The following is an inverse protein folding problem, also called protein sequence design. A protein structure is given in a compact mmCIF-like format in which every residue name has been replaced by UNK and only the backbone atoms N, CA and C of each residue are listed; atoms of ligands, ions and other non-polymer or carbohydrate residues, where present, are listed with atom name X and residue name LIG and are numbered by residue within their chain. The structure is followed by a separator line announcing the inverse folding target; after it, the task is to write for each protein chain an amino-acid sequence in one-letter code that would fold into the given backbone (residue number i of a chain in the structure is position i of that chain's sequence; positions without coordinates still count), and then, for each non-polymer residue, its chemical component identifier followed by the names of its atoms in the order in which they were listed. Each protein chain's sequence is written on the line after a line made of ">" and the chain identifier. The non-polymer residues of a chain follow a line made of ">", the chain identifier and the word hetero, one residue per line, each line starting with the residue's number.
data_IF_642648461319
#
_entry.id   IF_642648461319
#
_cell.length_a   1.000
_cell.length_b   1.000
_cell.length_c   1.000
_cell.angle_alpha   90.00
_cell.angle_beta   90.00
_cell.angle_gamma   90.00
#
_symmetry.space_group_name_H-M   'P 1'
#
loop_
_entity.id
_entity.type
_entity.pdbx_description
1 polymer ?
#
# COMPACT_ATOMS: atom_id res chain seq x y z
N UNK A 1 -24.27 -5.29 27.51
CA UNK A 1 -24.68 -6.15 26.55
C UNK A 1 -24.94 -5.10 25.23
N UNK A 2 -26.15 -4.37 25.04
CA UNK A 2 -25.81 -3.38 24.03
C UNK A 2 -24.58 -2.23 23.52
N UNK A 3 -24.14 -1.98 24.36
CA UNK A 3 -22.99 -1.11 25.02
C UNK A 3 -21.87 -1.80 24.12
N UNK A 4 -21.85 -2.74 24.48
CA UNK A 4 -20.83 -3.33 24.15
C UNK A 4 -20.80 -4.29 22.27
N UNK A 5 -22.17 -4.44 21.79
CA UNK A 5 -21.97 -4.88 20.77
C UNK A 5 -21.85 -3.54 19.74
N UNK A 6 -22.35 -2.39 20.28
CA UNK A 6 -21.96 -1.22 19.70
C UNK A 6 -20.34 -1.02 19.51
N UNK A 7 -19.52 -1.06 20.65
CA UNK A 7 -18.33 -1.36 20.36
C UNK A 7 -17.95 -1.56 19.28
N UNK A 8 -18.31 -3.30 19.39
CA UNK A 8 -17.50 -4.18 18.63
C UNK A 8 -17.99 -4.17 17.16
N UNK A 9 -19.12 -3.97 16.89
CA UNK A 9 -19.83 -3.16 15.67
C UNK A 9 -19.09 -2.23 15.08
N UNK A 10 -18.55 -0.92 15.45
CA UNK A 10 -17.62 0.41 15.79
C UNK A 10 -16.48 -0.19 14.99
N UNK A 11 -15.61 -1.24 15.60
CA UNK A 11 -14.29 -1.18 15.44
C UNK A 11 -14.59 -2.32 14.01
N UNK A 12 -15.55 -2.96 14.37
CA UNK A 12 -15.66 -4.02 13.00
C UNK A 12 -15.63 -2.93 11.80
N UNK A 13 -16.63 -2.29 11.72
CA UNK A 13 -17.28 -1.22 10.21
C UNK A 13 -15.41 -0.45 10.08
N UNK A 14 -14.89 0.40 11.30
CA UNK A 14 -13.47 0.17 10.86
C UNK A 14 -12.48 0.07 10.03
N UNK A 15 -12.49 -1.48 10.76
CA UNK A 15 -11.57 -2.14 10.11
C UNK A 15 -12.08 -2.71 8.92
N UNK A 16 -13.49 -2.73 8.72
CA UNK A 16 -13.48 -3.10 6.95
C UNK A 16 -13.36 -2.04 6.03
N UNK A 17 -13.92 -0.88 6.61
CA UNK A 17 -13.53 0.47 6.13
C UNK A 17 -11.92 0.95 5.47
N UNK A 18 -10.88 0.55 6.28
CA UNK A 18 -9.67 0.70 6.04
C UNK A 18 -9.26 -0.44 5.34
N UNK A 19 -9.61 -1.64 5.70
CA UNK A 19 -9.14 -2.80 4.41
C UNK A 19 -9.75 -2.77 3.43
N UNK A 20 -10.86 -1.98 2.96
CA UNK A 20 -11.59 -2.02 1.41
C UNK A 20 -10.32 -0.56 0.76
N UNK A 21 -10.19 0.29 1.51
CA UNK A 21 -9.72 1.40 1.30
C UNK A 21 -8.23 0.97 0.62
N UNK A 22 -7.89 0.11 1.61
CA UNK A 22 -6.29 -0.32 0.96
C UNK A 22 -6.39 -0.63 -0.06
N UNK A 23 -7.26 -1.88 -0.21
CA UNK A 23 -7.23 -2.84 -1.80
C UNK A 23 -7.85 -1.92 -2.96
N UNK A 24 -8.90 -0.86 -3.06
CA UNK A 24 -8.91 -0.08 -3.89
C UNK A 24 -7.92 0.94 -3.95
N UNK A 25 -6.70 1.30 -3.29
CA UNK A 25 -5.62 2.64 -3.79
C UNK A 25 -4.54 1.37 -4.27
N UNK A 26 -4.37 0.53 -4.42
CA UNK A 26 -3.57 -0.52 -4.71
C UNK A 26 -4.03 -0.75 -6.17
N UNK A 27 -5.27 -1.11 -6.15
CA UNK A 27 -5.87 -1.39 -7.80
C UNK A 27 -5.82 0.09 -8.99
N UNK A 28 -6.24 1.17 -7.94
CA UNK A 28 -6.35 2.31 -8.80
C UNK A 28 -4.20 2.49 -9.06
N UNK A 29 -3.62 2.18 -8.15
CA UNK A 29 -2.04 2.47 -8.31
C UNK A 29 -1.86 1.32 -10.01
N UNK A 30 -1.96 0.35 -9.20
CA UNK A 30 -1.76 -0.90 -10.78
C UNK A 30 -2.13 -0.71 -11.91
N UNK A 31 -3.18 -0.01 -11.89
CA UNK A 31 -3.69 0.66 -13.47
C UNK A 31 -3.50 2.15 -13.75
N UNK A 32 -3.01 3.15 -12.75
CA UNK A 32 -2.46 4.40 -12.86
C UNK A 32 -1.30 4.15 -13.69
N UNK A 33 -0.51 3.78 -12.67
CA UNK A 33 0.93 3.69 -13.08
C UNK A 33 1.75 3.17 -14.36
N UNK A 34 1.00 2.34 -15.45
CA UNK A 34 1.22 2.03 -16.02
C UNK A 34 0.94 3.06 -17.55
N UNK A 35 0.15 3.67 -17.02
CA UNK A 35 -0.89 4.33 -17.94
C UNK A 35 0.05 5.57 -17.80
N UNK A 36 0.09 6.67 -16.68
CA UNK A 36 1.67 7.80 -16.49
C UNK A 36 2.44 7.25 -17.35
N UNK A 37 3.07 6.36 -17.05
CA UNK A 37 4.18 5.77 -17.74
C UNK A 37 4.38 5.51 -19.29
N UNK A 38 3.19 4.97 -19.86
CA UNK A 38 2.84 5.31 -21.13
C UNK A 38 2.61 6.65 -21.39
N UNK A 39 2.16 7.94 -20.79
CA UNK A 39 2.28 8.63 -21.32
C UNK A 39 3.56 9.91 -21.48
N UNK A 40 4.38 9.38 -19.82
CA UNK A 40 5.70 9.82 -19.87
C UNK A 40 6.68 8.80 -21.15
N UNK A 41 6.15 8.14 -21.60
CA UNK A 41 7.77 7.52 -22.99
C UNK A 41 6.81 8.24 -24.08
N UNK A 42 5.05 8.44 -24.32
CA UNK A 42 4.86 9.15 -25.30
C UNK A 42 5.73 10.22 -25.73
N UNK A 43 5.51 11.13 -24.44
CA UNK A 43 6.32 12.63 -24.60
C UNK A 43 7.89 12.49 -24.79
N UNK A 44 7.98 11.84 -24.39
CA UNK A 44 9.71 11.29 -24.47
C UNK A 44 9.99 10.91 -26.51
N UNK A 45 9.03 10.67 -26.99
CA UNK A 45 9.12 10.11 -28.35
C UNK A 45 8.86 11.14 -29.21
N UNK A 46 8.46 12.08 -28.76
CA UNK A 46 7.53 13.31 -29.17
C UNK A 46 8.40 14.46 -29.07
N UNK A 47 9.40 14.16 -28.38
CA UNK A 47 10.65 15.65 -27.83
C UNK A 47 10.79 16.41 -29.14
N UNK A 48 10.87 16.11 -30.27
CA UNK A 48 11.17 16.96 -31.69
C UNK A 48 10.39 18.29 -31.79
N UNK A 49 9.01 17.87 -31.58
CA UNK A 49 7.77 18.76 -31.57
C UNK A 49 7.77 19.26 -30.25
N UNK A 50 7.69 18.77 -29.45
CA UNK A 50 7.27 19.00 -28.15
C UNK A 50 8.06 20.05 -27.04
N UNK A 51 9.60 19.95 -27.11
CA UNK A 51 10.78 20.30 -26.61
C UNK A 51 11.06 19.24 -25.68
N UNK A 52 12.59 19.52 -24.89
CA UNK A 52 13.01 18.47 -23.94
C UNK A 52 12.36 18.23 -22.54
N UNK A 53 11.90 20.22 -22.13
CA UNK A 53 11.27 20.09 -20.58
C UNK A 53 9.98 19.54 -20.42
N UNK A 54 8.70 18.85 -21.42
CA UNK A 54 7.76 17.94 -20.84
C UNK A 54 8.48 16.53 -20.29
N UNK A 55 9.33 15.99 -20.82
CA UNK A 55 9.78 15.05 -21.06
C UNK A 55 10.58 14.52 -19.36
N UNK A 56 11.28 15.50 -18.64
CA UNK A 56 11.69 15.58 -17.21
C UNK A 56 10.37 16.08 -16.54
N UNK A 57 9.62 16.69 -16.79
CA UNK A 57 8.27 16.92 -15.35
C UNK A 57 7.74 15.92 -15.68
N UNK A 58 7.11 15.56 -16.63
CA UNK A 58 6.07 14.11 -16.59
C UNK A 58 6.50 13.20 -15.41
N UNK A 59 7.77 12.68 -15.90
CA UNK A 59 8.49 11.62 -14.75
C UNK A 59 8.63 11.90 -13.32
N UNK A 60 9.15 12.92 -13.42
CA UNK A 60 9.34 13.63 -11.61
C UNK A 60 7.60 13.73 -10.88
N UNK A 61 6.87 14.00 -11.98
CA UNK A 61 5.40 14.01 -11.54
C UNK A 61 5.43 12.25 -11.13
N UNK A 62 5.14 11.56 -11.92
CA UNK A 62 5.24 10.10 -11.97
C UNK A 62 5.59 9.49 -10.18
N UNK A 63 7.09 9.95 -10.14
CA UNK A 63 7.98 9.28 -9.05
C UNK A 63 7.24 10.44 -8.04
N UNK A 64 6.94 11.11 -7.87
CA UNK A 64 6.22 11.91 -6.88
C UNK A 64 4.85 11.15 -6.21
N UNK A 65 3.99 11.02 -7.25
CA UNK A 65 2.81 9.99 -7.64
C UNK A 65 3.12 8.74 -6.70
N UNK A 66 3.89 8.04 -7.17
CA UNK A 66 4.24 7.22 -6.38
C UNK A 66 4.62 7.07 -4.88
N UNK A 67 5.47 8.11 -4.46
CA UNK A 67 5.44 8.41 -3.15
C UNK A 67 4.54 8.35 -2.56
N UNK A 68 3.65 9.73 -2.72
CA UNK A 68 1.92 9.82 -2.50
C UNK A 68 1.05 7.98 -1.96
N UNK A 69 1.23 7.65 -3.57
CA UNK A 69 0.47 6.46 -2.99
C UNK A 69 1.31 5.60 -1.76
N UNK A 70 2.20 5.30 -1.88
CA UNK A 70 3.27 4.87 -0.62
C UNK A 70 2.73 5.40 0.49
N UNK A 71 3.00 6.67 0.78
CA UNK A 71 2.59 7.13 1.85
C UNK A 71 0.81 6.38 2.38
N UNK A 72 0.04 6.73 1.63
CA UNK A 72 -1.08 6.48 1.51
C UNK A 72 -1.44 5.11 2.30
N UNK A 73 -0.53 4.05 1.39
CA UNK A 73 -0.86 2.71 1.83
C UNK A 73 -0.20 2.55 3.42
N UNK A 74 0.81 3.13 3.55
CA UNK A 74 1.61 2.93 4.98
C UNK A 74 0.76 3.39 6.15
N UNK A 75 -0.35 4.36 5.78
CA UNK A 75 -1.15 5.12 6.56
C UNK A 75 -2.63 4.08 6.86
N UNK A 76 -2.89 3.65 5.62
CA UNK A 76 -4.12 2.87 5.92
C UNK A 76 -3.95 1.11 6.65
N UNK A 77 -2.28 0.81 6.43
CA UNK A 77 -2.33 -0.37 7.27
C UNK A 77 -1.59 -0.25 8.56
N UNK A 78 -1.57 0.93 9.16
CA UNK A 78 -1.49 1.45 10.77
C UNK A 78 -2.95 1.61 11.33
N UNK A 79 -3.95 2.38 10.73
CA UNK A 79 -4.98 2.22 10.37
C UNK A 79 -6.10 0.79 10.86
N UNK A 80 -5.53 -0.08 10.10
CA UNK A 80 -6.33 -1.76 10.20
C UNK A 80 -5.50 -2.17 11.45
N UNK A 81 -4.27 -2.05 11.71
CA UNK A 81 -3.28 -2.52 12.92
C UNK A 81 -4.43 -1.93 14.15
N UNK A 82 -4.60 -0.81 13.88
CA UNK A 82 -5.15 0.00 15.40
C UNK A 82 -6.67 -1.14 15.37
N UNK A 83 -7.29 -0.93 14.10
CA UNK A 83 -8.67 -1.98 14.56
C UNK A 83 -8.72 -2.85 15.02
N UNK A 84 -7.43 -3.40 14.40
CA UNK A 84 -7.26 -5.57 14.86
C UNK A 84 -7.52 -5.36 16.17
N UNK A 85 -6.34 -4.30 16.78
CA UNK A 85 -5.77 -4.57 17.81
C UNK A 85 -7.20 -4.41 19.03
N UNK A 86 -7.65 -3.44 18.70
CA UNK A 86 -9.39 -3.24 19.73
C UNK A 86 -10.01 -4.09 19.51
N UNK A 87 -10.01 -4.83 17.98
CA UNK A 87 -11.29 -6.32 17.92
C UNK A 87 -10.91 -6.74 18.75
N UNK A 88 -9.75 -7.20 18.83
CA UNK A 88 -9.00 -8.46 20.06
C UNK A 88 -9.23 -8.13 21.12
N UNK A 89 -9.01 -7.15 21.75
CA UNK A 89 -8.65 -6.69 22.88
C UNK A 89 -10.68 -6.92 23.37
N UNK A 90 -11.76 -6.51 22.82
CA UNK A 90 -12.73 -6.24 22.88
C UNK A 90 -13.34 -8.27 22.69
N UNK A 91 -12.87 -9.05 21.73
CA UNK A 91 -12.72 -10.69 21.63
C UNK A 91 -12.57 -11.50 22.85
N UNK A 92 -11.74 -10.93 23.49
CA UNK A 92 -11.10 -11.34 24.61
C UNK A 92 -11.70 -11.06 25.69
N UNK A 93 -12.55 -10.22 26.02
CA UNK A 93 -13.22 -9.33 27.19
C UNK A 93 -14.69 -9.60 27.19
N UNK A 94 -15.37 -9.99 26.04
CA UNK A 94 -16.78 -10.00 25.89
C UNK A 94 -17.14 -10.74 25.16
N UNK A 95 -16.67 -11.71 24.35
CA UNK A 95 -17.05 -12.66 23.71
C UNK A 95 -16.80 -14.53 24.48
N UNK A 96 -15.49 -14.13 25.24
CA UNK A 96 -14.84 -15.63 25.44
C UNK A 96 -14.83 -15.31 27.09
N UNK A 97 -15.37 -14.34 27.76
CA UNK A 97 -15.40 -13.84 29.13
C UNK A 97 -15.89 -15.49 29.99
N UNK A 98 -17.38 -15.64 29.12
CA UNK A 98 -18.16 -16.73 29.79
C UNK A 98 -17.65 -17.83 29.69
N UNK A 99 -16.75 -18.06 28.88
CA UNK A 99 -16.42 -19.41 28.34
C UNK A 99 -15.15 -20.15 28.64
N UNK A 100 -14.40 -19.01 30.19
CA UNK A 100 -13.26 -19.40 30.74
C UNK A 100 -14.16 -20.39 31.81
N UNK A 101 -14.89 -20.41 32.33
CA UNK A 101 -15.23 -21.04 33.61
C UNK A 101 -15.30 -22.75 32.55
N UNK A 102 -15.37 -22.97 31.93
CA UNK A 102 -15.63 -24.16 31.26
C UNK A 102 -14.35 -24.49 30.70
N UNK A 103 -13.21 -24.84 31.74
CA UNK A 103 -11.72 -25.76 32.07
C UNK A 103 -11.01 -25.78 30.39
N UNK A 104 -11.12 -24.87 29.42
CA UNK A 104 -10.42 -24.44 28.26
C UNK A 104 -10.42 -22.85 27.77
N UNK A 105 -9.05 -22.20 28.19
CA UNK A 105 -9.64 -21.01 27.68
C UNK A 105 -9.13 -21.12 26.02
N UNK A 106 -10.80 -20.98 25.34
CA UNK A 106 -10.52 -20.85 23.71
C UNK A 106 -9.99 -19.32 23.53
N UNK A 107 -8.97 -18.93 23.03
CA UNK A 107 -9.01 -17.64 23.04
C UNK A 107 -9.72 -17.79 21.23
N UNK A 108 -10.39 -16.34 20.89
CA UNK A 108 -11.28 -16.35 20.26
C UNK A 108 -10.50 -16.43 18.84
N UNK A 109 -11.50 -17.12 17.52
CA UNK A 109 -10.17 -17.20 15.92
C UNK A 109 -9.74 -15.75 15.71
N UNK A 110 -9.93 -14.41 16.28
CA UNK A 110 -9.01 -13.66 15.89
C UNK A 110 -7.36 -13.56 16.88
N UNK A 111 -7.97 -14.12 18.04
CA UNK A 111 -6.71 -13.95 19.18
C UNK A 111 -5.67 -15.14 18.61
N UNK A 112 -6.40 -16.12 18.25
CA UNK A 112 -5.86 -17.63 17.50
C UNK A 112 -5.12 -16.82 16.08
N UNK A 113 -5.63 -16.22 15.52
CA UNK A 113 -4.93 -16.41 14.29
C UNK A 113 -3.72 -15.06 14.03
N UNK A 114 -4.07 -14.07 15.09
CA UNK A 114 -2.81 -13.68 15.40
C UNK A 114 -1.79 -13.76 16.10
N UNK A 115 -2.51 -14.79 17.39
CA UNK A 115 -0.49 -15.58 17.83
C UNK A 115 -0.35 -16.60 16.54
N UNK A 116 -1.36 -17.26 15.48
CA UNK A 116 -0.27 -18.32 15.17
C UNK A 116 0.54 -16.82 13.72
N UNK A 117 -0.19 -15.95 13.38
CA UNK A 117 0.23 -15.13 12.39
C UNK A 117 1.75 -14.62 12.86
N UNK A 118 1.47 -13.73 14.13
CA UNK A 118 2.64 -12.91 14.73
C UNK A 118 3.87 -14.29 15.07
N UNK A 119 3.98 -15.12 15.11
CA UNK A 119 4.61 -16.40 14.90
C UNK A 119 5.31 -16.53 13.42
N UNK A 120 4.43 -16.39 12.30
CA UNK A 120 4.39 -16.42 11.08
C UNK A 120 4.77 -15.17 10.77
N UNK A 121 4.55 -13.83 10.91
CA UNK A 121 4.65 -12.65 10.67
C UNK A 121 5.59 -12.17 11.06
N UNK A 122 6.64 -12.70 11.50
CA UNK A 122 8.16 -12.57 11.80
C UNK A 122 9.00 -12.95 10.77
N UNK A 123 8.62 -14.24 9.92
CA UNK A 123 8.93 -14.54 8.67
C UNK A 123 8.55 -14.17 7.40
N UNK A 124 7.33 -13.81 7.60
CA UNK A 124 6.31 -13.34 6.33
C UNK A 124 5.99 -12.08 6.77
N UNK A 125 5.84 -10.95 6.99
CA UNK A 125 5.71 -10.08 7.08
C UNK A 125 7.02 -9.23 5.98
N UNK A 126 8.44 -9.62 6.35
CA UNK A 126 9.39 -9.54 5.39
C UNK A 126 8.95 -9.83 4.29
N UNK A 127 7.97 -10.57 3.69
CA UNK A 127 7.71 -11.39 2.24
C UNK A 127 6.82 -10.59 1.64
N UNK A 128 5.45 -9.81 2.55
CA UNK A 128 4.00 -9.33 1.69
C UNK A 128 4.80 -7.44 1.81
N UNK A 129 4.70 -7.19 3.20
CA UNK A 129 5.03 -5.83 3.10
C UNK A 129 6.51 -5.41 2.43
N UNK A 130 7.00 -6.07 2.41
CA UNK A 130 8.70 -6.30 1.70
C UNK A 130 8.12 -6.11 -0.35
N UNK A 131 7.02 -7.07 -0.58
CA UNK A 131 6.43 -7.32 -1.85
C UNK A 131 5.99 -6.18 -2.26
N UNK A 132 4.94 -5.59 -1.72
CA UNK A 132 4.21 -4.12 -2.00
C UNK A 132 5.04 -2.23 -1.84
N UNK A 133 6.34 -3.18 -0.98
CA UNK A 133 7.13 -1.94 -0.87
C UNK A 133 8.17 -2.12 -2.32
N UNK A 134 8.50 -3.30 -2.75
CA UNK A 134 9.24 -3.41 -3.83
C UNK A 134 8.66 -3.18 -4.74
N UNK A 135 7.01 -3.02 -5.43
CA UNK A 135 6.35 -2.54 -6.44
C UNK A 135 6.15 -1.24 -6.18
N UNK A 136 6.16 -0.43 -5.59
CA UNK A 136 6.63 0.83 -4.93
C UNK A 136 7.90 1.12 -5.15
N UNK A 137 9.04 0.81 -4.77
CA UNK A 137 10.22 1.08 -5.36
C UNK A 137 10.76 0.98 -7.04
N UNK A 138 10.31 -0.30 -6.88
CA UNK A 138 10.59 -0.59 -9.01
C UNK A 138 9.80 0.34 -9.79
N UNK A 139 8.61 0.50 -9.44
CA UNK A 139 7.68 2.15 -10.21
C UNK A 139 8.72 3.28 -10.12
N UNK A 140 8.83 3.37 -8.40
CA UNK A 140 9.75 5.06 -8.80
C UNK A 140 11.10 4.40 -9.12
N UNK A 141 11.56 3.64 -9.17
CA UNK A 141 12.63 3.46 -10.06
C UNK A 141 12.82 3.72 -11.48
N UNK A 142 11.31 3.12 -12.19
CA UNK A 142 11.55 3.36 -13.70
C UNK A 142 11.20 4.56 -13.90
N UNK A 143 10.22 5.81 -13.28
CA UNK A 143 10.08 6.92 -13.39
C UNK A 143 11.47 7.59 -13.14
N UNK A 144 11.97 7.22 -12.28
CA UNK A 144 13.76 7.82 -11.98
C UNK A 144 14.32 7.77 -12.70
N UNK A 145 14.52 6.64 -13.39
CA UNK A 145 15.14 6.05 -15.02
C UNK A 145 14.44 6.61 -16.14
N UNK A 146 13.60 6.98 -16.64
CA UNK A 146 13.01 7.55 -17.36
C UNK A 146 13.02 8.80 -17.31
N UNK A 147 13.27 9.58 -16.18
CA UNK A 147 13.70 11.23 -15.68
C UNK A 147 14.88 11.56 -16.11
N UNK A 148 16.00 10.31 -15.53
CA UNK A 148 17.46 10.57 -15.71
C UNK A 148 17.45 10.26 -17.72
N UNK A 149 16.93 9.06 -17.72
CA UNK A 149 16.81 9.53 -19.17
C UNK A 149 16.68 10.30 -20.38
N UNK A 150 15.58 11.20 -20.05
CA UNK A 150 15.04 12.39 -20.95
C UNK A 150 16.34 13.45 -20.43
N UNK A 151 17.04 13.59 -19.00
CA UNK A 151 18.02 14.44 -18.90
C UNK A 151 19.18 14.36 -19.90
N UNK A 152 19.68 12.59 -19.68
CA UNK A 152 20.49 12.50 -20.46
C UNK A 152 20.25 12.87 -22.31
N UNK A 153 19.70 12.99 -22.31
CA UNK A 153 19.50 13.05 -23.86
C UNK A 153 19.33 14.66 -23.49
N UNK A 154 18.88 15.34 -23.33
CA UNK A 154 19.10 16.69 -23.41
C UNK A 154 20.26 17.68 -23.11
N UNK A 155 20.80 17.15 -22.39
CA UNK A 155 22.21 17.25 -22.16
C UNK A 155 23.30 16.89 -23.07
N UNK A 156 22.95 16.11 -24.00
CA UNK A 156 23.09 15.97 -25.50
C UNK A 156 24.79 14.63 -25.45
N UNK A 157 24.77 13.79 -23.96
CA UNK A 157 25.74 13.09 -24.25
C UNK A 157 25.07 11.69 -24.77
N UNK A 158 23.93 11.67 -25.10
CA UNK A 158 23.46 10.30 -26.08
C UNK A 158 23.13 10.58 -27.48
N UNK A 159 23.39 10.68 -28.36
CA UNK A 159 22.88 10.88 -29.67
C UNK A 159 22.15 9.47 -30.08
N UNK A 160 20.48 9.54 -30.43
CA UNK A 160 19.87 8.59 -30.71
C UNK A 160 19.67 8.81 -32.06
N UNK A 161 20.54 7.70 -32.57
CA UNK A 161 20.48 7.20 -34.10
C UNK A 161 18.88 7.16 -34.30
N UNK A 162 18.61 8.24 -34.85
CA UNK A 162 17.28 7.76 -36.03
C UNK A 162 16.20 6.60 -35.48
#
# INVERSE_FOLDING_TARGET
>A
MEFEKMRLELSWRYFDFHARQRTQLFHFFVILSPFVFGGCFYLLKERSQLGGLPGIIAPCAGALLVIVFFGLDRRNRQMIEIAEEALMLLEQHLLFASFRTIGSAFPGPMTKEHEVNCKRRFAKCRGHTFLISLVYLLAFALFLALSLYAFLIESGHLLLTS
#
